data_IF_593224123624
#
_entry.id   IF_593224123624
#
_cell.length_a   1.000
_cell.length_b   1.000
_cell.length_c   1.000
_cell.angle_alpha   90.00
_cell.angle_beta   90.00
_cell.angle_gamma   90.00
#
_symmetry.space_group_name_H-M   'P 1'
#
loop_
_entity.id
_entity.type
_entity.pdbx_description
1 polymer ?
#
# COMPACT_ATOMS: atom_id res chain seq x y z
N UNK A 1 48.88 54.92 -52.70
CA UNK A 1 47.81 53.49 -52.68
C UNK A 1 47.97 52.74 -51.42
N UNK A 2 47.44 52.68 -50.61
CA UNK A 2 47.28 52.10 -48.98
C UNK A 2 46.46 51.01 -49.01
N UNK A 3 47.02 49.56 -48.77
CA UNK A 3 46.31 48.34 -48.33
C UNK A 3 45.54 48.56 -47.09
N UNK A 4 44.49 48.50 -47.09
CA UNK A 4 44.16 48.25 -45.73
C UNK A 4 43.50 46.93 -45.50
N UNK A 5 44.44 46.00 -44.38
CA UNK A 5 44.54 44.85 -43.86
C UNK A 5 43.60 44.76 -42.85
N UNK A 6 42.41 43.95 -42.88
CA UNK A 6 41.18 44.24 -42.28
C UNK A 6 41.41 42.96 -41.17
N UNK A 7 41.76 42.94 -39.63
CA UNK A 7 41.78 41.80 -39.03
C UNK A 7 40.88 41.14 -38.58
N UNK A 8 40.32 40.32 -38.92
CA UNK A 8 39.21 39.09 -38.38
C UNK A 8 39.44 38.57 -36.95
N UNK A 9 38.52 39.82 -36.08
CA UNK A 9 38.31 38.75 -34.92
C UNK A 9 37.48 37.47 -35.26
N UNK A 10 38.57 36.16 -34.87
CA UNK A 10 37.92 34.93 -34.51
C UNK A 10 38.05 35.09 -32.65
N UNK A 11 36.66 35.37 -32.26
CA UNK A 11 36.82 34.78 -30.12
C UNK A 11 35.42 34.94 -30.76
N UNK A 12 34.25 34.77 -30.75
CA UNK A 12 32.79 34.38 -30.45
C UNK A 12 32.27 32.88 -30.88
N UNK A 13 32.78 31.63 -30.70
CA UNK A 13 32.39 30.51 -30.41
C UNK A 13 32.95 29.38 -29.46
N UNK A 14 33.72 30.00 -28.75
CA UNK A 14 34.56 28.83 -27.51
C UNK A 14 33.78 29.17 -26.21
N UNK A 15 32.88 30.10 -25.66
CA UNK A 15 32.17 30.57 -24.22
C UNK A 15 30.70 29.80 -25.18
N UNK A 16 30.14 29.81 -25.98
CA UNK A 16 28.90 29.14 -26.22
C UNK A 16 29.03 27.97 -25.75
N UNK A 17 29.49 26.75 -25.87
CA UNK A 17 29.33 25.56 -25.65
C UNK A 17 29.69 24.96 -24.82
N UNK A 18 30.14 25.53 -24.01
CA UNK A 18 30.88 25.20 -21.90
C UNK A 18 29.30 25.48 -21.49
N UNK A 19 28.34 26.10 -21.70
CA UNK A 19 26.89 26.53 -20.71
C UNK A 19 26.36 25.49 -21.29
N UNK A 20 26.37 24.88 -22.00
CA UNK A 20 25.23 24.07 -22.49
C UNK A 20 25.45 22.20 -21.62
N UNK A 21 26.78 22.06 -20.95
CA UNK A 21 27.06 20.66 -20.51
C UNK A 21 26.56 20.61 -18.84
N UNK A 22 26.32 22.06 -18.41
CA UNK A 22 26.40 21.93 -17.13
C UNK A 22 25.04 22.22 -16.22
N UNK A 23 24.20 21.72 -17.16
CA UNK A 23 22.22 22.41 -16.97
C UNK A 23 21.98 20.80 -17.03
N UNK A 24 22.50 19.60 -17.78
CA UNK A 24 21.32 17.99 -17.36
C UNK A 24 22.11 17.36 -16.13
N UNK A 25 23.00 17.94 -15.07
CA UNK A 25 23.21 17.41 -13.85
C UNK A 25 22.44 17.65 -12.68
N UNK A 26 21.47 18.40 -12.82
CA UNK A 26 20.94 18.85 -11.66
C UNK A 26 19.41 18.09 -11.37
N UNK A 27 19.39 17.38 -11.92
CA UNK A 27 17.69 16.83 -11.77
C UNK A 27 18.18 15.18 -11.37
N UNK A 28 18.78 14.46 -11.08
CA UNK A 28 19.01 13.01 -10.58
C UNK A 28 18.65 13.33 -8.96
N UNK A 29 17.77 14.06 -8.44
CA UNK A 29 16.99 14.21 -7.17
C UNK A 29 17.23 12.82 -6.79
N UNK A 30 18.03 11.97 -5.95
CA UNK A 30 17.84 10.97 -5.16
C UNK A 30 16.93 10.92 -4.35
N UNK A 31 15.90 9.96 -4.88
CA UNK A 31 14.42 9.37 -4.17
C UNK A 31 15.19 9.05 -2.90
N UNK A 32 15.39 9.48 -1.66
CA UNK A 32 15.42 9.46 -0.80
C UNK A 32 14.64 8.27 -0.10
N UNK A 33 14.59 7.00 -0.50
CA UNK A 33 13.86 6.17 0.32
C UNK A 33 14.23 6.05 1.78
N UNK A 34 13.27 6.81 2.55
CA UNK A 34 13.57 6.59 3.86
C UNK A 34 13.35 5.16 4.06
N UNK A 35 13.95 4.27 4.45
CA UNK A 35 13.56 3.02 4.85
C UNK A 35 13.41 3.44 6.11
N UNK A 36 12.33 3.43 6.53
CA UNK A 36 12.00 3.12 8.27
C UNK A 36 13.00 2.24 8.57
N UNK A 37 14.50 2.76 9.17
CA UNK A 37 15.55 1.54 9.95
C UNK A 37 14.69 1.17 10.74
N UNK A 38 14.30 -0.28 10.70
CA UNK A 38 14.26 -1.10 11.84
C UNK A 38 12.85 -1.86 11.53
N UNK A 39 11.81 -1.49 10.68
CA UNK A 39 10.57 -1.89 10.48
C UNK A 39 10.40 -2.40 9.42
N UNK A 40 9.83 -3.35 9.41
CA UNK A 40 9.61 -4.65 7.99
C UNK A 40 8.80 -3.79 6.68
N UNK A 41 9.26 -4.24 5.74
CA UNK A 41 9.04 -3.80 4.53
C UNK A 41 7.34 -4.73 3.85
N UNK A 42 6.46 -4.37 3.73
CA UNK A 42 5.11 -5.20 3.08
C UNK A 42 5.09 -4.57 1.60
N UNK A 43 5.84 -4.32 1.21
CA UNK A 43 6.14 -3.76 -0.30
C UNK A 43 6.19 -4.78 -1.42
N UNK A 44 4.92 -5.04 -2.34
CA UNK A 44 5.06 -6.05 -2.93
C UNK A 44 4.05 -6.41 -3.89
N UNK A 45 3.90 -7.47 -4.72
CA UNK A 45 3.05 -7.85 -5.35
C UNK A 45 2.55 -9.23 -4.57
N UNK A 46 1.58 -9.27 -4.25
CA UNK A 46 1.50 -10.65 -2.87
C UNK A 46 -0.15 -11.56 -3.10
N UNK A 47 0.35 -12.55 -4.12
CA UNK A 47 -0.86 -14.12 -4.25
C UNK A 47 -1.02 -14.73 -3.47
N UNK A 48 -2.63 -14.73 -2.78
CA UNK A 48 -2.66 -15.54 -1.77
C UNK A 48 -2.96 -17.06 -2.21
N UNK A 49 -1.87 -17.65 -1.43
CA UNK A 49 -1.73 -19.20 -1.55
C UNK A 49 -2.79 -19.76 -0.75
N UNK A 50 -3.73 -20.60 -1.07
CA UNK A 50 -4.99 -21.01 -0.56
C UNK A 50 -4.56 -22.05 0.26
N UNK A 51 -3.23 -23.25 -0.28
CA UNK A 51 -3.28 -24.20 0.37
C UNK A 51 -2.82 -23.77 2.04
N UNK A 52 -2.19 -22.89 2.51
CA UNK A 52 -1.56 -22.31 3.38
C UNK A 52 -2.15 -21.63 3.98
N UNK A 53 -3.19 -21.30 3.75
CA UNK A 53 -4.54 -20.31 4.67
C UNK A 53 -5.53 -21.06 4.82
N UNK A 54 -5.86 -20.63 6.42
CA UNK A 54 -6.99 -21.01 6.96
C UNK A 54 -8.39 -19.55 6.94
N UNK A 55 -9.13 -20.08 6.26
CA UNK A 55 -10.67 -19.45 6.13
C UNK A 55 -11.36 -19.80 6.87
N UNK A 56 -12.21 -18.96 7.46
CA UNK A 56 -13.39 -19.26 8.39
C UNK A 56 -14.55 -19.95 7.56
N UNK A 57 -15.07 -21.35 8.41
CA UNK A 57 -16.34 -21.90 7.20
C UNK A 57 -17.28 -21.08 6.61
N UNK A 58 -17.91 -21.62 5.65
CA UNK A 58 -19.04 -20.93 5.38
C UNK A 58 -20.44 -20.91 6.08
N UNK A 59 -20.41 -20.65 6.74
CA UNK A 59 -21.76 -20.05 7.74
C UNK A 59 -21.51 -19.30 9.47
N UNK A 60 -20.08 -19.52 9.83
CA UNK A 60 -19.62 -19.04 11.13
C UNK A 60 -19.77 -17.38 10.81
N UNK A 61 -19.62 -17.02 9.70
CA UNK A 61 -20.22 -15.50 9.65
C UNK A 61 -20.89 -14.91 8.89
N UNK A 62 -21.94 -15.10 9.45
CA UNK A 62 -23.00 -14.49 9.03
C UNK A 62 -23.44 -13.07 8.40
N UNK A 63 -24.20 -13.41 6.73
CA UNK A 63 -24.80 -12.82 5.75
C UNK A 63 -23.78 -12.10 4.96
N UNK A 64 -24.52 -12.88 3.72
CA UNK A 64 -23.53 -12.37 2.16
C UNK A 64 -22.41 -11.43 2.24
N UNK A 65 -21.12 -12.06 1.69
CA UNK A 65 -20.35 -11.33 1.17
C UNK A 65 -19.60 -10.39 1.44
N UNK A 66 -18.79 -10.86 2.29
CA UNK A 66 -17.12 -9.62 3.03
C UNK A 66 -16.68 -10.76 3.04
N UNK A 67 -16.31 -11.62 2.32
CA UNK A 67 -14.94 -12.33 1.88
C UNK A 67 -13.41 -10.81 2.42
N UNK A 68 -13.34 -10.27 3.34
CA UNK A 68 -12.33 -9.95 4.08
C UNK A 68 -10.89 -10.48 3.83
N UNK A 69 -9.94 -10.05 3.25
CA UNK A 69 -8.66 -10.79 3.06
C UNK A 69 -8.33 -11.50 2.22
N UNK A 70 -9.20 -12.44 1.41
CA UNK A 70 -8.56 -13.86 0.21
C UNK A 70 -8.78 -12.80 -0.56
N UNK A 71 -7.55 -12.79 -1.95
CA UNK A 71 -7.71 -12.73 -2.87
C UNK A 71 -6.06 -11.91 -3.03
N UNK A 72 -5.74 -11.30 -4.69
CA UNK A 72 -4.76 -10.98 -4.30
C UNK A 72 -4.11 -9.65 -4.35
N UNK A 73 -3.14 -8.87 -3.90
CA UNK A 73 -2.89 -7.71 -3.78
C UNK A 73 -1.73 -7.20 -4.01
N UNK A 74 -0.97 -5.43 -4.51
CA UNK A 74 -0.57 -4.53 -4.63
C UNK A 74 -0.13 -4.27 -3.14
N UNK A 75 0.80 -4.18 -2.96
CA UNK A 75 1.80 -3.02 -1.56
C UNK A 75 2.17 -2.41 -2.13
N UNK A 76 2.61 -1.09 -1.53
CA UNK A 76 3.37 0.16 -1.71
C UNK A 76 3.40 0.44 -0.37
N UNK A 77 4.61 0.48 -0.09
CA UNK A 77 4.85 1.56 1.56
C UNK A 77 5.96 2.53 1.56
N UNK A 78 5.56 3.66 2.23
CA UNK A 78 6.54 4.72 1.89
C UNK A 78 6.78 5.09 3.69
N UNK A 79 7.74 5.79 3.51
CA UNK A 79 8.15 6.68 5.49
C UNK A 79 7.11 6.02 6.35
N UNK A 80 6.27 6.61 5.89
CA UNK A 80 4.83 7.02 7.07
C UNK A 80 3.35 6.39 6.19
N UNK A 81 3.18 5.65 5.28
CA UNK A 81 2.20 5.42 4.78
C UNK A 81 1.86 3.41 3.74
N UNK A 82 0.94 3.17 4.25
CA UNK A 82 1.30 1.76 3.94
C UNK A 82 -0.17 1.67 2.61
N UNK A 83 0.08 1.45 1.03
CA UNK A 83 -1.01 1.77 0.42
C UNK A 83 -1.43 0.40 -0.32
N UNK A 84 -2.58 -0.47 0.07
CA UNK A 84 -2.72 -1.72 -0.66
C UNK A 84 -4.13 -1.75 -1.40
N UNK A 85 -3.35 -2.03 -2.67
CA UNK A 85 -4.61 -2.13 -3.45
C UNK A 85 -5.12 -3.72 -3.74
N UNK A 86 -6.29 -4.03 -3.70
CA UNK A 86 -6.88 -5.31 -4.41
C UNK A 86 -8.00 -5.28 -4.98
N UNK A 87 -7.61 -6.09 -6.46
CA UNK A 87 -8.54 -6.05 -7.53
C UNK A 87 -9.03 -7.47 -7.56
N UNK A 88 -10.75 -7.58 -7.71
CA UNK A 88 -11.67 -8.64 -7.75
C UNK A 88 -12.28 -8.88 -8.62
N UNK A 89 -12.94 -9.86 -8.98
CA UNK A 89 -13.61 -9.80 -10.06
C UNK A 89 -15.19 -9.57 -9.97
N UNK A 90 -15.73 -8.96 -9.91
CA UNK A 90 -17.44 -9.15 -9.13
C UNK A 90 -17.98 -10.58 -9.83
N UNK A 91 -19.53 -10.49 -9.31
CA UNK A 91 -20.11 -11.19 -9.83
C UNK A 91 -20.65 -11.20 -11.29
N UNK A 92 -20.06 -9.84 -12.28
CA UNK A 92 -20.77 -9.42 -13.44
C UNK A 92 -19.20 -9.77 -14.62
N UNK A 93 -18.27 -10.26 -13.57
CA UNK A 93 -16.99 -10.94 -14.19
C UNK A 93 -16.58 -9.40 -14.25
N UNK A 94 -16.93 -8.53 -13.51
CA UNK A 94 -15.78 -7.21 -13.78
C UNK A 94 -14.99 -6.61 -12.84
N UNK A 95 -14.18 -6.02 -13.08
CA UNK A 95 -12.64 -6.09 -11.92
C UNK A 95 -13.38 -4.56 -11.56
N UNK A 96 -13.52 -4.63 -10.00
CA UNK A 96 -13.21 -4.20 -9.07
C UNK A 96 -11.93 -3.90 -8.16
N UNK A 97 -11.69 -2.42 -8.24
CA UNK A 97 -10.13 -2.51 -7.13
C UNK A 97 -10.57 -1.21 -6.12
N UNK A 98 -10.52 -1.66 -4.75
CA UNK A 98 -10.44 -1.29 -3.50
C UNK A 98 -8.83 -0.90 -3.67
N UNK A 99 -8.55 0.61 -3.32
CA UNK A 99 -7.36 0.86 -2.02
C UNK A 99 -7.90 0.94 -1.09
N UNK A 100 -6.85 1.05 -0.13
CA UNK A 100 -6.89 1.06 1.23
C UNK A 100 -5.54 2.07 1.67
N UNK A 101 -5.39 2.91 2.58
CA UNK A 101 -4.36 3.80 2.72
C UNK A 101 -4.41 3.61 4.49
N UNK A 102 -3.26 3.35 5.23
CA UNK A 102 -2.83 3.24 6.46
C UNK A 102 -1.69 4.44 6.63
N UNK A 103 -1.82 5.15 7.47
CA UNK A 103 -0.71 5.94 8.06
C UNK A 103 -0.16 5.02 9.29
N UNK A 104 1.50 5.05 9.20
CA UNK A 104 2.11 3.80 9.86
C UNK A 104 2.76 5.01 11.27
N UNK A 105 1.90 5.85 11.62
CA UNK A 105 2.64 6.70 12.59
C UNK A 105 1.04 6.56 14.08
N UNK A 106 0.63 5.68 14.13
CA UNK A 106 -0.46 5.28 15.05
C UNK A 106 -2.00 6.19 15.25
N UNK A 107 -1.55 7.07 13.57
CA UNK A 107 -2.55 7.56 13.90
C UNK A 107 -4.27 7.25 13.05
N UNK A 108 -5.13 7.64 13.28
CA UNK A 108 -6.32 7.46 12.41
C UNK A 108 -6.39 7.44 11.25
N UNK A 109 -6.80 6.58 10.21
CA UNK A 109 -6.62 6.75 8.40
C UNK A 109 -8.56 6.32 8.22
N UNK A 110 -8.64 6.96 7.76
CA UNK A 110 -10.01 6.87 6.64
C UNK A 110 -9.92 6.63 5.47
N UNK A 111 -10.81 5.31 4.94
CA UNK A 111 -10.73 5.13 3.46
C UNK A 111 -12.49 4.69 3.36
N UNK A 112 -12.68 5.74 2.34
CA UNK A 112 -13.98 5.69 2.04
C UNK A 112 -14.57 4.53 0.76
N UNK A 113 -15.29 4.27 1.02
CA UNK A 113 -16.04 2.96 -0.05
C UNK A 113 -17.50 2.77 -0.22
N UNK A 114 -17.63 2.37 -1.48
CA UNK A 114 -18.87 2.90 -1.78
C UNK A 114 -20.07 2.42 -0.68
N UNK A 115 -19.81 1.14 0.30
CA UNK A 115 -20.47 0.68 1.40
C UNK A 115 -20.09 1.43 2.85
N UNK A 116 -19.40 2.52 2.58
CA UNK A 116 -19.63 3.63 4.44
C UNK A 116 -18.39 3.56 4.03
N UNK A 117 -17.54 4.30 5.23
CA UNK A 117 -16.16 4.88 5.18
C UNK A 117 -15.57 3.97 6.12
N UNK A 118 -14.36 3.71 6.60
CA UNK A 118 -13.71 3.10 7.54
C UNK A 118 -12.49 3.72 8.21
N UNK A 119 -12.61 3.47 9.26
CA UNK A 119 -11.09 4.18 10.10
C UNK A 119 -10.62 3.25 10.52
N UNK A 120 -9.20 3.23 10.72
CA UNK A 120 -8.24 2.65 10.88
C UNK A 120 -6.81 2.83 11.45
N UNK A 121 -6.37 2.20 12.54
CA UNK A 121 -5.16 2.55 13.06
C UNK A 121 -4.38 1.50 12.56
N UNK A 122 -3.01 1.90 12.26
CA UNK A 122 -1.87 0.76 11.78
C UNK A 122 -1.03 1.20 13.15
N UNK A 123 -0.56 -0.16 13.96
CA UNK A 123 0.79 -0.05 15.06
C UNK A 123 1.46 -1.06 14.57
N UNK A 124 2.54 -0.21 14.53
CA UNK A 124 3.77 -1.34 14.55
C UNK A 124 4.15 -2.04 16.12
N UNK A 125 4.25 -3.08 16.18
CA UNK A 125 5.20 -3.97 17.38
C UNK A 125 6.35 -3.28 17.32
N UNK A 126 7.32 -3.33 19.05
CA UNK A 126 7.96 -2.98 19.15
C UNK A 126 9.41 -3.13 18.75
N UNK A 127 9.44 -4.36 18.30
CA UNK A 127 10.43 -4.76 17.32
C UNK A 127 10.73 -4.41 15.74
N UNK A 128 9.17 -3.81 15.27
CA UNK A 128 9.16 -3.32 14.33
C UNK A 128 9.09 -4.52 12.94
N UNK A 129 8.38 -5.60 13.48
CA UNK A 129 8.55 -6.77 12.76
C UNK A 129 7.27 -7.24 12.45
N UNK A 130 6.08 -7.33 12.91
CA UNK A 130 4.49 -6.95 12.67
C UNK A 130 3.82 -5.56 12.72
N UNK A 131 3.30 -5.81 11.83
CA UNK A 131 2.09 -4.46 11.72
C UNK A 131 0.54 -4.73 11.79
N UNK A 132 0.51 -4.37 13.33
CA UNK A 132 -1.44 -4.69 13.69
C UNK A 132 -2.19 -3.39 13.02
N UNK A 133 -3.15 -3.62 12.18
CA UNK A 133 -4.30 -2.72 12.06
C UNK A 133 -5.56 -3.16 12.54
N UNK A 134 -6.17 -1.99 13.10
CA UNK A 134 -7.24 -2.07 13.58
C UNK A 134 -8.18 -1.27 13.18
N UNK A 135 -9.77 -1.90 12.21
CA UNK A 135 -10.52 -0.82 11.24
C UNK A 135 -11.83 -1.12 12.35
N UNK A 136 -12.33 -0.01 12.53
CA UNK A 136 -13.98 -0.10 12.43
C UNK A 136 -14.95 0.65 11.31
N UNK A 137 -15.97 -0.03 10.96
CA UNK A 137 -16.59 0.54 9.93
C UNK A 137 -17.93 0.15 10.26
N UNK A 138 -18.98 1.76 10.46
CA UNK A 138 -20.05 1.56 10.53
C UNK A 138 -21.09 1.80 9.31
N UNK A 139 -21.84 0.36 9.29
CA UNK A 139 -22.70 0.39 8.44
C UNK A 139 -24.60 0.72 9.18
N UNK A 140 -25.43 1.04 7.91
CA UNK A 140 -26.58 1.12 7.78
C UNK A 140 -26.68 -0.52 7.38
N UNK A 141 -27.78 -1.26 8.34
CA UNK A 141 -28.63 -2.36 7.62
C UNK A 141 -29.87 -2.66 8.50
N UNK A 142 -30.59 -2.64 7.73
CA UNK A 142 -32.73 -2.48 7.91
C UNK A 142 -32.82 -1.11 9.07
N UNK A 143 -31.75 -0.35 8.36
CA UNK A 143 -32.55 0.92 9.14
C UNK A 143 -32.00 1.30 10.81
N UNK A 144 -30.71 -0.47 11.11
CA UNK A 144 -30.18 0.23 12.21
C UNK A 144 -28.64 0.48 11.78
N UNK A 145 -27.75 1.27 12.51
CA UNK A 145 -26.39 1.14 12.57
C UNK A 145 -25.26 0.36 12.70
N UNK A 146 -25.06 -0.03 12.61
CA UNK A 146 -24.22 -0.76 13.36
C UNK A 146 -22.67 -1.08 12.84
N UNK A 147 -21.54 -0.76 13.96
CA UNK A 147 -20.44 -0.66 14.03
C UNK A 147 -19.58 -2.55 14.15
N UNK A 148 -18.62 -2.63 13.06
CA UNK A 148 -18.26 -4.01 12.78
C UNK A 148 -16.63 -3.69 13.09
N UNK A 149 -15.83 -4.56 13.91
CA UNK A 149 -14.39 -4.25 13.97
C UNK A 149 -13.95 -5.31 13.67
N UNK A 150 -12.77 -5.32 12.77
CA UNK A 150 -11.38 -5.99 12.60
C UNK A 150 -10.54 -5.71 13.17
N UNK A 151 -9.86 -6.55 13.45
CA UNK A 151 -8.03 -6.84 12.89
C UNK A 151 -7.03 -7.39 13.01
N UNK A 152 -6.21 -6.69 12.14
CA UNK A 152 -5.08 -7.97 10.88
C UNK A 152 -3.60 -7.18 11.68
N UNK A 153 -3.30 -8.74 11.57
CA UNK A 153 -2.01 -8.78 12.86
C UNK A 153 -0.78 -9.37 10.71
N UNK A 154 0.07 -8.13 10.50
CA UNK A 154 0.90 -8.38 9.27
C UNK A 154 2.38 -8.91 9.52
N UNK A 155 2.84 -10.20 9.36
CA UNK A 155 4.29 -10.23 9.77
C UNK A 155 4.87 -11.11 8.39
N UNK A 156 6.10 -11.10 8.02
CA UNK A 156 7.00 -11.58 6.72
C UNK A 156 7.69 -12.88 8.18
N UNK A 157 7.16 -14.21 7.56
CA UNK A 157 7.67 -15.10 8.06
C UNK A 157 9.49 -15.35 7.01
N UNK A 158 9.84 -14.85 6.03
CA UNK A 158 10.77 -14.78 5.19
C UNK A 158 10.58 -13.67 4.19
N UNK A 159 11.46 -13.66 3.05
CA UNK A 159 11.58 -12.22 2.39
C UNK A 159 10.18 -12.66 1.17
N UNK A 160 9.89 -13.36 1.00
CA UNK A 160 8.78 -13.59 0.14
C UNK A 160 7.23 -14.70 0.42
N UNK A 161 7.07 -14.77 1.77
CA UNK A 161 6.01 -14.89 2.97
C UNK A 161 5.37 -14.43 3.83
N UNK A 162 4.67 -13.15 3.13
CA UNK A 162 3.45 -12.66 4.41
C UNK A 162 2.49 -13.44 5.01
N UNK A 163 1.98 -13.45 6.37
CA UNK A 163 0.97 -13.85 6.81
C UNK A 163 0.14 -12.58 6.99
N UNK A 164 -1.07 -12.90 7.19
CA UNK A 164 -2.07 -11.92 7.50
C UNK A 164 -3.13 -12.40 8.52
N UNK A 165 -2.93 -12.90 10.08
CA UNK A 165 -3.60 -12.98 10.68
C UNK A 165 -5.32 -11.89 11.02
N UNK A 166 -6.04 -12.05 10.56
CA UNK A 166 -7.53 -11.33 11.05
C UNK A 166 -8.34 -12.22 12.00
N UNK A 167 -9.17 -11.20 12.89
CA UNK A 167 -9.78 -11.41 13.60
C UNK A 167 -10.85 -10.49 13.62
N UNK A 168 -12.29 -10.75 13.24
CA UNK A 168 -13.74 -10.20 13.23
C UNK A 168 -14.64 -10.43 14.05
N UNK A 169 -15.44 -8.92 14.96
CA UNK A 169 -16.15 -9.86 15.38
C UNK A 169 -17.57 -9.66 14.49
N UNK A 170 -18.03 -11.15 14.73
CA UNK A 170 -19.38 -11.69 14.25
C UNK A 170 -21.00 -11.89 14.92
N UNK A 171 -21.75 -11.98 14.84
CA UNK A 171 -23.12 -11.98 15.60
C UNK A 171 -22.59 -13.05 16.34
N UNK A 172 -21.92 -14.38 16.37
CA UNK A 172 -21.77 -15.08 17.31
C UNK A 172 -20.90 -15.50 17.77
N UNK A 173 -19.84 -14.38 18.12
CA UNK A 173 -18.47 -14.83 18.26
C UNK A 173 -17.57 -13.93 17.11
N UNK A 174 -16.13 -14.19 17.91
CA UNK A 174 -14.96 -13.61 17.38
C UNK A 174 -15.24 -14.66 15.85
N UNK A 175 -14.42 -14.03 14.47
CA UNK A 175 -14.46 -15.34 13.62
C UNK A 175 -12.79 -14.75 13.15
N UNK A 176 -12.00 -15.66 13.06
CA UNK A 176 -11.18 -15.48 12.98
C UNK A 176 -10.55 -16.57 11.58
N UNK A 177 -9.53 -16.10 10.92
CA UNK A 177 -8.57 -16.37 9.55
C UNK A 177 -6.86 -16.06 10.01
N UNK A 178 -6.35 -16.97 8.88
CA UNK A 178 -4.99 -16.85 8.89
C UNK A 178 -4.93 -17.17 7.01
N UNK A 179 -4.45 -15.54 6.77
CA UNK A 179 -4.04 -15.61 5.06
C UNK A 179 -2.62 -15.40 5.13
N UNK A 180 -2.13 -16.53 4.10
CA UNK A 180 -0.95 -16.76 4.08
C UNK A 180 -0.50 -16.26 2.29
N UNK A 181 0.42 -15.41 2.01
CA UNK A 181 0.84 -14.74 0.52
C UNK A 181 1.98 -14.96 0.20
N UNK A 182 2.27 -15.72 -1.18
CA UNK A 182 3.42 -15.43 -1.44
C UNK A 182 3.92 -14.64 -2.49
N UNK A 183 4.94 -13.99 -2.33
CA UNK A 183 5.83 -12.66 -3.45
C UNK A 183 5.66 -12.79 -4.64
N UNK A 184 5.58 -12.28 -5.67
CA UNK A 184 5.64 -12.63 -7.13
C UNK A 184 7.10 -12.01 -7.31
#
# INVERSE_FOLDING_TARGET
MKRNIEKRSANGSALLRLISLTVILALISPVIINAQTGKTNFAGDWTMNAEKSTQPQAGQGGGGGMRMGGGNFVATQEANLLTVVRTRTGQDGQPSTTTMKYTLDGKESINTSPRGDSKSVAKWSDDGKTLTIETSRTMDMNGESRTMKSTEVWALTDAKTLTVASTRQGPNGDVKSNMVYDKK
#
